data_IF_170325110066
#
_entry.id   IF_170325110066
#
_cell.length_a   1.000
_cell.length_b   1.000
_cell.length_c   1.000
_cell.angle_alpha   90.00
_cell.angle_beta   90.00
_cell.angle_gamma   90.00
#
_symmetry.space_group_name_H-M   'P 1'
#
loop_
_entity.id
_entity.type
_entity.pdbx_description
1 polymer ?
#
# COMPACT_ATOMS: atom_id res chain seq x y z
N UNK A 1 72.99 35.00 -2.45
CA UNK A 1 72.37 33.63 -2.87
C UNK A 1 70.84 33.61 -1.94
N UNK A 2 69.56 34.29 -2.92
CA UNK A 2 68.36 34.46 -2.65
C UNK A 2 68.08 33.27 -3.03
N UNK A 3 67.36 32.39 -1.99
CA UNK A 3 66.72 31.07 -2.32
C UNK A 3 65.29 31.24 -2.33
N UNK A 4 64.75 31.16 -3.41
CA UNK A 4 62.98 31.30 -3.70
C UNK A 4 62.90 29.88 -3.26
N UNK A 5 61.91 30.08 -2.74
CA UNK A 5 61.35 29.18 -2.09
C UNK A 5 59.49 29.17 -2.69
N UNK A 6 59.56 28.25 -4.07
CA UNK A 6 58.22 27.70 -4.76
C UNK A 6 57.24 27.28 -3.87
N UNK A 7 56.48 27.74 -2.99
CA UNK A 7 55.33 27.03 -2.40
C UNK A 7 54.69 26.55 -3.38
N UNK A 8 54.62 25.45 -4.07
CA UNK A 8 53.31 25.35 -4.83
C UNK A 8 52.29 25.04 -4.52
N UNK A 9 51.28 26.34 -4.15
CA UNK A 9 49.63 25.94 -3.85
C UNK A 9 49.09 24.62 -4.73
N UNK A 10 48.71 23.55 -4.52
CA UNK A 10 48.09 22.88 -5.07
C UNK A 10 46.75 23.12 -4.55
N UNK A 11 46.76 23.72 -5.64
CA UNK A 11 44.68 24.13 -5.56
C UNK A 11 44.16 22.84 -5.12
N UNK A 12 43.66 22.50 -3.87
CA UNK A 12 42.77 21.60 -3.62
C UNK A 12 41.36 21.59 -4.34
N UNK A 13 41.46 21.18 -5.17
CA UNK A 13 39.95 21.38 -5.87
C UNK A 13 38.55 21.10 -4.60
N UNK A 14 37.97 22.06 -4.08
CA UNK A 14 36.79 21.95 -2.95
C UNK A 14 35.85 21.23 -3.44
N UNK A 15 35.61 19.80 -2.85
CA UNK A 15 34.62 19.09 -3.19
C UNK A 15 33.59 19.50 -3.84
N UNK A 16 32.65 19.12 -4.25
CA UNK A 16 31.23 19.63 -4.21
C UNK A 16 30.56 19.58 -3.01
N UNK A 17 29.74 20.47 -2.94
CA UNK A 17 28.88 20.72 -1.69
C UNK A 17 27.96 19.58 -1.63
N UNK A 18 27.88 19.11 -0.13
CA UNK A 18 27.24 17.66 0.10
C UNK A 18 25.70 17.47 -0.28
N UNK A 19 25.25 18.37 -0.42
CA UNK A 19 23.80 17.99 -1.16
C UNK A 19 23.98 18.33 -2.92
N UNK A 20 24.89 18.54 -3.41
CA UNK A 20 25.12 18.25 -4.80
C UNK A 20 25.96 16.88 -4.70
N UNK A 21 26.63 16.13 -4.01
CA UNK A 21 27.28 14.70 -3.89
C UNK A 21 26.55 13.69 -3.69
N UNK A 22 24.86 14.00 -2.83
CA UNK A 22 23.99 13.22 -2.30
C UNK A 22 22.96 13.25 -3.54
N UNK A 23 22.41 14.62 -3.96
CA UNK A 23 21.31 14.40 -5.38
C UNK A 23 22.12 13.89 -6.45
N UNK A 24 23.84 13.87 -6.68
CA UNK A 24 24.30 13.38 -7.93
C UNK A 24 24.16 12.10 -7.87
N UNK A 25 24.75 10.97 -6.65
CA UNK A 25 24.30 9.87 -6.56
C UNK A 25 22.83 9.50 -6.75
N UNK A 26 21.88 9.64 -6.17
CA UNK A 26 20.83 9.58 -6.40
C UNK A 26 20.15 9.73 -7.66
N UNK A 27 20.19 10.57 -8.47
CA UNK A 27 20.33 10.95 -10.05
C UNK A 27 20.68 9.94 -10.76
N UNK A 28 21.95 9.54 -10.66
CA UNK A 28 22.66 8.62 -11.16
C UNK A 28 21.31 7.58 -11.31
N UNK A 29 21.54 6.81 -9.86
CA UNK A 29 21.06 5.65 -10.10
C UNK A 29 19.59 5.90 -10.69
N UNK A 30 18.61 6.50 -10.17
CA UNK A 30 17.03 6.56 -10.35
C UNK A 30 17.19 6.90 -12.18
N UNK A 31 17.91 8.46 -12.80
CA UNK A 31 18.14 8.04 -13.86
C UNK A 31 18.26 6.94 -15.11
N UNK A 32 19.06 5.78 -14.47
CA UNK A 32 19.62 4.47 -14.98
C UNK A 32 18.45 3.71 -14.81
N UNK A 33 17.92 3.48 -13.45
CA UNK A 33 16.62 2.36 -13.43
C UNK A 33 15.45 3.12 -14.06
N UNK A 34 14.98 4.51 -14.15
CA UNK A 34 14.34 5.09 -15.08
C UNK A 34 14.16 4.61 -16.35
N UNK A 35 15.69 4.22 -16.90
CA UNK A 35 15.71 4.33 -18.08
C UNK A 35 15.41 3.57 -18.85
N UNK A 36 16.28 2.47 -17.97
CA UNK A 36 15.80 0.46 -18.24
C UNK A 36 14.04 0.51 -18.04
N UNK A 37 13.55 1.30 -17.34
CA UNK A 37 12.48 0.40 -17.03
C UNK A 37 11.19 0.93 -18.48
N UNK A 38 11.74 2.09 -18.78
CA UNK A 38 10.77 2.39 -20.30
C UNK A 38 11.47 1.58 -20.92
N UNK A 39 12.44 0.61 -21.30
CA UNK A 39 13.14 -0.14 -21.85
C UNK A 39 12.10 -1.63 -22.12
N UNK A 40 11.96 -1.50 -20.94
CA UNK A 40 11.41 -3.02 -20.25
C UNK A 40 10.13 -2.90 -20.53
N UNK A 41 9.13 -1.63 -20.25
CA UNK A 41 7.56 -1.05 -21.28
C UNK A 41 7.37 -1.60 -22.54
N UNK A 42 8.75 -0.89 -23.01
CA UNK A 42 8.38 -0.61 -24.61
C UNK A 42 8.99 -2.23 -25.91
N UNK A 43 9.61 -3.59 -24.61
CA UNK A 43 9.92 -4.84 -24.72
C UNK A 43 8.62 -5.58 -25.69
N UNK A 44 8.60 -6.41 -26.60
CA UNK A 44 7.94 -6.79 -27.20
C UNK A 44 8.18 -8.27 -26.75
N UNK A 45 9.41 -9.14 -26.23
CA UNK A 45 9.52 -10.38 -26.15
C UNK A 45 9.92 -10.57 -24.53
N UNK A 46 9.85 -11.51 -23.91
CA UNK A 46 10.83 -11.37 -22.32
C UNK A 46 12.23 -11.90 -22.45
N UNK A 47 12.61 -11.89 -23.58
CA UNK A 47 14.43 -11.77 -24.04
C UNK A 47 15.05 -10.81 -23.85
N UNK A 48 14.07 -9.72 -24.25
CA UNK A 48 14.47 -8.36 -24.29
C UNK A 48 13.83 -7.77 -22.94
N UNK A 49 12.88 -7.83 -22.45
CA UNK A 49 12.89 -7.61 -20.63
C UNK A 49 13.98 -7.79 -19.92
N UNK A 50 14.44 -9.04 -20.27
CA UNK A 50 15.24 -9.49 -19.25
C UNK A 50 16.74 -9.00 -19.56
N UNK A 51 16.91 -8.94 -20.21
CA UNK A 51 18.32 -7.92 -21.18
C UNK A 51 18.28 -6.64 -20.52
N UNK A 52 16.72 -6.10 -20.04
CA UNK A 52 17.06 -4.82 -19.67
C UNK A 52 16.72 -4.68 -17.84
N UNK A 53 16.01 -5.14 -17.77
CA UNK A 53 15.91 -5.85 -16.09
C UNK A 53 17.69 -6.27 -15.49
N UNK A 54 18.04 -7.01 -16.23
CA UNK A 54 19.80 -7.27 -15.95
C UNK A 54 20.31 -5.54 -15.60
N UNK A 55 20.37 -5.39 -16.77
CA UNK A 55 21.23 -3.49 -17.02
C UNK A 55 21.04 -2.88 -15.93
N UNK A 56 19.45 -2.95 -15.07
CA UNK A 56 19.31 -2.26 -13.73
C UNK A 56 20.43 -2.25 -12.98
N UNK A 57 21.27 -0.82 -12.45
CA UNK A 57 22.87 -1.01 -11.73
C UNK A 57 21.78 -1.48 -10.39
N UNK A 58 22.24 -2.47 -9.47
CA UNK A 58 22.42 -2.49 -8.16
C UNK A 58 22.55 -1.32 -7.20
N UNK A 59 22.13 -1.49 -6.53
CA UNK A 59 21.88 -0.01 -5.56
C UNK A 59 23.36 -0.27 -4.58
N UNK A 60 23.81 -1.33 -4.56
CA UNK A 60 24.98 -1.55 -3.19
C UNK A 60 25.86 -0.90 -3.12
N UNK A 61 26.33 -0.49 -4.75
CA UNK A 61 27.86 0.65 -4.89
C UNK A 61 27.24 2.04 -4.77
N UNK A 62 26.28 2.07 -4.89
CA UNK A 62 25.67 4.18 -4.44
C UNK A 62 25.45 3.61 -3.23
N UNK A 63 25.38 2.68 -2.06
CA UNK A 63 24.32 2.83 -1.08
C UNK A 63 25.69 2.77 -0.32
N UNK A 64 27.03 2.02 -0.44
CA UNK A 64 28.14 2.18 0.29
C UNK A 64 28.63 3.77 -0.04
N UNK A 65 29.03 4.44 -1.14
CA UNK A 65 29.18 5.44 -1.10
C UNK A 65 28.08 6.00 -0.42
N UNK A 66 26.74 6.05 -0.36
CA UNK A 66 26.57 7.07 0.12
C UNK A 66 25.94 6.79 1.77
N UNK A 67 26.79 5.90 1.95
CA UNK A 67 26.82 5.63 3.98
C UNK A 67 28.28 6.40 4.24
N UNK A 68 29.18 6.53 3.42
CA UNK A 68 30.66 7.33 3.29
C UNK A 68 30.26 8.72 3.64
N UNK A 69 29.32 9.42 2.77
CA UNK A 69 29.13 10.42 2.78
C UNK A 69 28.33 10.73 4.42
N UNK A 70 27.19 9.97 4.59
CA UNK A 70 26.37 9.80 5.90
C UNK A 70 27.52 10.00 6.89
N UNK A 71 28.56 8.84 6.91
CA UNK A 71 29.23 8.61 8.21
C UNK A 71 30.36 9.65 8.47
N UNK A 72 30.94 10.85 6.98
CA UNK A 72 31.58 11.66 7.17
C UNK A 72 30.98 12.91 7.62
N UNK A 73 29.50 13.11 7.69
CA UNK A 73 28.78 14.56 7.68
C UNK A 73 27.82 14.47 8.81
N UNK A 74 27.57 13.47 9.67
CA UNK A 74 26.72 13.53 10.64
C UNK A 74 25.77 14.60 11.26
N UNK A 75 26.92 15.64 11.40
CA UNK A 75 25.76 16.79 12.28
C UNK A 75 25.26 17.68 10.54
N UNK A 76 25.58 17.45 9.53
CA UNK A 76 25.47 18.36 8.40
C UNK A 76 23.78 18.22 8.09
N UNK A 77 22.53 19.07 8.17
CA UNK A 77 21.39 18.86 7.63
C UNK A 77 21.41 18.00 6.40
N UNK A 78 22.01 18.52 5.14
CA UNK A 78 21.68 17.76 3.97
C UNK A 78 22.10 15.91 3.75
N UNK A 79 22.55 15.15 5.48
CA UNK A 79 23.21 13.81 5.26
C UNK A 79 21.53 13.41 5.55
N UNK A 80 20.60 14.13 5.87
CA UNK A 80 19.02 13.25 6.10
C UNK A 80 18.75 12.86 4.50
N UNK A 81 18.65 13.49 3.73
CA UNK A 81 18.21 13.03 2.32
C UNK A 81 19.55 11.92 1.90
N UNK A 82 20.36 11.15 2.43
CA UNK A 82 21.16 10.27 1.96
C UNK A 82 20.37 9.82 3.05
N UNK A 83 20.14 9.28 4.02
CA UNK A 83 20.00 8.35 5.05
C UNK A 83 18.49 8.14 4.76
N UNK A 84 17.30 8.81 4.36
CA UNK A 84 16.24 8.52 3.55
C UNK A 84 16.65 8.02 2.94
N UNK A 85 17.39 7.88 1.70
CA UNK A 85 17.37 6.87 0.54
C UNK A 85 17.97 6.03 0.24
N UNK A 86 18.94 5.63 1.54
CA UNK A 86 19.72 4.34 1.84
C UNK A 86 18.57 3.28 2.48
N UNK A 87 17.90 3.83 3.25
CA UNK A 87 15.98 3.03 4.11
C UNK A 87 15.38 3.16 3.00
N UNK A 88 14.98 3.92 2.11
CA UNK A 88 14.09 3.12 1.17
C UNK A 88 14.45 2.32 -0.20
N UNK A 89 16.04 3.09 -1.07
CA UNK A 89 16.54 2.65 -1.95
C UNK A 89 17.52 1.21 -2.00
N UNK A 90 17.75 1.29 -0.64
CA UNK A 90 18.74 0.53 -0.62
C UNK A 90 18.74 -0.76 0.84
N UNK A 91 17.37 -0.59 1.11
CA UNK A 91 16.44 -1.43 2.30
C UNK A 91 16.90 -3.18 2.32
N UNK A 92 17.66 -3.51 1.30
CA UNK A 92 17.98 -5.36 1.24
C UNK A 92 19.44 -5.25 1.51
N UNK A 93 20.47 -3.89 1.40
CA UNK A 93 21.53 -4.08 1.47
C UNK A 93 22.04 -3.59 2.98
N UNK A 94 23.28 -4.14 3.30
CA UNK A 94 23.84 -3.81 4.95
C UNK A 94 23.64 -1.87 5.24
N UNK A 95 24.09 -1.36 4.26
CA UNK A 95 24.02 -0.22 4.48
C UNK A 95 22.89 0.57 4.77
N UNK A 96 21.98 -0.23 3.69
CA UNK A 96 20.33 0.09 4.33
C UNK A 96 19.53 -0.19 5.59
N UNK A 97 20.45 -1.24 5.98
CA UNK A 97 19.66 -1.64 7.36
C UNK A 97 20.78 -0.94 8.51
N UNK A 98 22.09 -0.60 8.57
CA UNK A 98 22.68 0.90 9.26
C UNK A 98 22.02 1.88 9.46
N UNK A 99 21.68 2.11 7.94
CA UNK A 99 20.80 3.55 7.79
C UNK A 99 19.46 3.53 8.90
N UNK A 100 18.55 2.36 8.83
CA UNK A 100 17.62 2.14 9.33
C UNK A 100 17.79 2.24 11.29
N UNK A 101 19.04 1.48 11.61
CA UNK A 101 19.34 2.11 12.68
C UNK A 101 19.39 3.18 13.41
N UNK A 102 20.67 3.80 12.50
CA UNK A 102 20.21 5.11 12.68
C UNK A 102 19.55 6.68 12.53
N UNK A 103 18.41 5.99 11.81
CA UNK A 103 17.10 6.72 12.10
C UNK A 103 16.56 6.54 13.07
N UNK A 104 16.79 5.30 14.05
CA UNK A 104 15.82 5.20 15.71
C UNK A 104 17.29 6.25 16.58
N UNK A 105 18.08 6.36 16.50
CA UNK A 105 19.23 6.99 17.20
C UNK A 105 20.07 8.45 17.13
N UNK A 106 20.69 8.37 15.77
CA UNK A 106 20.99 9.19 15.83
C UNK A 106 20.50 10.56 14.81
N UNK A 107 19.39 10.01 14.19
CA UNK A 107 18.69 10.70 13.70
C UNK A 107 17.08 10.87 14.03
N UNK A 108 16.71 10.50 15.41
CA UNK A 108 15.49 10.04 15.66
C UNK A 108 14.46 11.34 16.26
N UNK A 109 15.28 12.57 16.28
CA UNK A 109 15.07 13.79 16.71
C UNK A 109 15.23 15.00 15.47
N UNK A 110 16.15 14.40 14.24
CA UNK A 110 16.28 15.35 13.52
C UNK A 110 14.45 15.84 12.88
N UNK A 111 14.69 17.29 12.37
CA UNK A 111 14.27 17.50 11.31
C UNK A 111 14.17 17.18 9.76
N UNK A 112 13.28 16.88 8.79
CA UNK A 112 13.38 16.42 7.55
C UNK A 112 13.35 14.95 7.18
N UNK A 113 13.47 13.90 8.18
CA UNK A 113 13.17 12.55 8.22
C UNK A 113 11.88 12.01 8.02
N UNK A 114 11.03 12.84 7.70
CA UNK A 114 9.34 12.72 7.76
C UNK A 114 8.96 11.57 6.81
N UNK A 115 9.54 11.67 5.51
CA UNK A 115 9.29 11.19 4.13
C UNK A 115 9.84 9.80 4.38
N UNK A 116 10.91 9.33 4.88
CA UNK A 116 11.99 8.03 5.03
C UNK A 116 11.05 7.80 6.34
N UNK A 117 10.94 8.31 7.23
CA UNK A 117 10.05 7.70 8.56
C UNK A 117 8.05 6.90 7.58
N UNK A 118 7.96 7.87 7.10
CA UNK A 118 6.52 7.53 6.56
C UNK A 118 6.41 5.49 5.50
N UNK A 119 7.45 5.43 5.14
CA UNK A 119 7.98 4.67 4.33
C UNK A 119 8.44 3.07 5.22
N UNK A 120 8.62 3.30 6.33
CA UNK A 120 8.76 2.35 7.03
C UNK A 120 7.86 1.60 7.32
N UNK A 121 6.72 1.97 7.04
CA UNK A 121 5.24 1.23 6.73
C UNK A 121 5.33 -0.43 5.57
N UNK A 122 6.83 0.19 5.17
CA UNK A 122 7.25 -1.42 4.11
C UNK A 122 8.20 -2.31 4.98
N UNK A 123 8.41 -1.47 5.72
CA UNK A 123 9.86 -2.35 6.30
C UNK A 123 8.70 -3.36 7.66
N UNK A 124 7.42 -3.42 7.75
CA UNK A 124 6.77 -4.52 9.01
C UNK A 124 8.00 -3.97 10.76
N UNK A 125 7.26 -5.14 10.97
CA UNK A 125 7.57 -5.07 12.74
C UNK A 125 9.45 -5.01 13.25
N UNK A 126 10.21 -5.22 11.75
CA UNK A 126 11.72 -4.61 12.35
C UNK A 126 11.19 -3.42 12.09
N UNK A 127 11.05 -1.97 11.82
CA UNK A 127 10.91 -1.21 12.17
C UNK A 127 10.10 -0.15 13.25
N UNK A 128 9.35 -1.10 14.08
CA UNK A 128 8.70 -0.75 15.05
C UNK A 128 9.09 -0.09 16.24
N UNK A 129 10.80 -0.51 16.55
CA UNK A 129 11.78 0.06 17.48
C UNK A 129 11.86 1.50 16.95
N UNK A 130 12.22 1.88 16.13
CA UNK A 130 12.64 3.14 15.04
C UNK A 130 11.83 4.18 15.29
N UNK A 131 10.44 3.45 14.74
CA UNK A 131 9.22 4.34 14.83
C UNK A 131 9.04 4.98 16.30
N UNK A 132 9.12 4.44 17.23
CA UNK A 132 8.72 4.59 18.57
C UNK A 132 9.56 5.58 19.08
N UNK A 133 10.94 5.40 18.61
CA UNK A 133 12.19 5.82 19.38
C UNK A 133 11.98 7.77 18.56
N UNK A 134 11.49 8.20 17.27
CA UNK A 134 11.00 9.27 16.77
C UNK A 134 9.71 9.73 16.98
N UNK A 135 8.84 9.03 17.69
CA UNK A 135 7.61 9.44 17.97
C UNK A 135 7.99 9.92 19.71
N UNK A 136 8.63 9.27 20.17
CA UNK A 136 9.43 10.25 21.95
C UNK A 136 10.08 10.75 21.69
N UNK A 137 11.25 10.45 20.92
CA UNK A 137 12.77 12.12 20.95
C UNK A 137 12.21 13.14 20.18
N UNK A 138 11.52 13.02 18.75
CA UNK A 138 11.15 14.06 18.05
C UNK A 138 10.42 15.70 18.51
N UNK A 139 10.49 16.38 18.56
CA UNK A 139 10.11 17.39 18.57
C UNK A 139 9.56 18.27 17.33
N UNK A 140 9.36 18.17 16.12
CA UNK A 140 8.50 18.05 15.10
C UNK A 140 7.42 17.32 14.64
N UNK A 141 6.19 18.36 14.74
CA UNK A 141 5.03 17.33 14.37
C UNK A 141 5.01 16.77 13.01
N UNK A 142 5.44 17.04 12.12
CA UNK A 142 5.52 16.13 10.29
C UNK A 142 6.28 14.80 10.95
N UNK A 143 7.40 14.61 11.78
CA UNK A 143 7.84 13.40 11.73
C UNK A 143 7.56 12.76 12.67
N UNK A 144 6.75 12.86 13.69
CA UNK A 144 6.25 12.52 15.03
C UNK A 144 4.93 12.04 14.14
N UNK A 145 4.12 12.79 13.12
CA UNK A 145 2.95 12.21 12.63
C UNK A 145 3.01 11.33 11.50
N UNK A 146 4.92 11.12 10.56
CA UNK A 146 4.75 9.97 9.39
C UNK A 146 4.83 9.02 10.50
N UNK A 147 6.04 8.72 12.02
CA UNK A 147 6.01 7.41 12.37
C UNK A 147 4.53 6.97 12.98
N UNK A 148 3.65 7.92 13.43
CA UNK A 148 2.54 7.33 14.18
C UNK A 148 1.10 6.72 13.07
N UNK A 149 1.58 7.33 11.32
CA UNK A 149 0.95 6.89 10.29
C UNK A 149 1.64 5.28 10.22
N UNK A 150 3.29 5.41 10.34
CA UNK A 150 3.72 4.16 9.76
C UNK A 150 3.48 2.78 10.73
N UNK A 151 3.66 3.20 12.10
CA UNK A 151 3.39 2.36 12.74
C UNK A 151 2.35 1.80 13.01
N UNK A 152 1.19 2.57 13.15
CA UNK A 152 -0.49 2.32 12.33
C UNK A 152 -0.83 1.44 11.21
N UNK A 153 0.32 1.78 10.59
CA UNK A 153 -0.12 0.53 9.11
C UNK A 153 0.49 -0.66 9.12
N UNK A 154 2.05 -0.38 9.44
CA UNK A 154 2.32 -1.90 10.23
C UNK A 154 1.47 -2.80 10.81
N UNK A 155 0.77 -2.12 12.23
CA UNK A 155 0.15 -3.16 13.14
C UNK A 155 -1.09 -2.99 12.50
N UNK A 156 -1.82 -2.38 11.75
CA UNK A 156 -3.23 -2.68 10.86
C UNK A 156 -2.94 -3.62 9.57
N UNK A 157 -1.66 -3.93 8.85
CA UNK A 157 -1.16 -4.88 8.22
C UNK A 157 -1.23 -6.29 8.90
N UNK A 158 -0.92 -6.44 10.12
CA UNK A 158 -0.29 -7.66 10.92
C UNK A 158 -1.91 -8.15 11.40
N UNK A 159 -2.51 -7.32 11.74
CA UNK A 159 -3.79 -7.24 11.97
C UNK A 159 -4.96 -8.12 10.79
N UNK A 160 -5.07 -7.11 9.88
CA UNK A 160 -5.58 -7.90 8.72
C UNK A 160 -5.12 -9.44 8.32
N UNK A 161 -3.69 -9.46 8.31
CA UNK A 161 -3.11 -10.99 7.41
C UNK A 161 -2.78 -12.34 9.08
N UNK A 162 -3.50 -11.56 10.11
CA UNK A 162 -2.91 -12.67 11.41
C UNK A 162 -4.02 -13.53 11.39
N UNK A 163 -3.47 -14.95 10.91
CA UNK A 163 -4.59 -16.43 11.38
C UNK A 163 -4.65 -16.43 13.45
N UNK A 164 -3.93 -15.91 13.83
CA UNK A 164 -3.81 -15.72 15.52
C UNK A 164 -4.53 -14.65 16.01
N UNK A 165 -5.45 -14.98 16.70
CA UNK A 165 -6.54 -14.06 17.13
C UNK A 165 -6.10 -12.96 18.29
N UNK A 166 -4.73 -13.51 19.44
CA UNK A 166 -4.57 -12.81 20.44
C UNK A 166 -3.17 -11.48 19.32
N UNK A 167 -2.83 -12.73 18.59
CA UNK A 167 -1.48 -11.36 18.14
C UNK A 167 -2.35 -10.17 17.14
N UNK A 168 -3.18 -10.48 16.36
CA UNK A 168 -4.09 -10.05 15.59
C UNK A 168 -5.24 -9.17 16.42
N UNK A 169 -5.72 -9.27 17.79
CA UNK A 169 -6.52 -8.39 18.29
C UNK A 169 -5.10 -7.27 18.90
N UNK A 170 -4.15 -7.83 19.34
CA UNK A 170 -2.93 -6.74 20.34
C UNK A 170 -2.76 -5.84 19.21
N UNK A 171 -2.17 -6.54 17.69
CA UNK A 171 -2.08 -5.70 16.70
C UNK A 171 -3.28 -4.60 16.67
N UNK A 172 -4.58 -5.00 16.10
CA UNK A 172 -5.57 -3.80 16.12
C UNK A 172 -5.62 -2.95 17.37
N UNK A 173 -5.13 -3.06 18.31
CA UNK A 173 -4.95 -2.23 19.39
C UNK A 173 -4.26 -0.87 19.24
N UNK A 174 -3.04 -1.40 19.30
CA UNK A 174 -1.87 -0.25 18.76
C UNK A 174 -2.10 -0.01 17.39
N UNK A 175 -2.69 -0.19 16.23
CA UNK A 175 -3.00 0.78 15.18
C UNK A 175 -4.25 1.71 15.30
N UNK A 176 -5.07 1.03 16.16
CA UNK A 176 -6.25 1.89 16.74
C UNK A 176 -5.52 3.02 17.76
N UNK A 177 -5.14 3.33 18.26
CA UNK A 177 -3.85 4.04 19.24
C UNK A 177 -3.30 5.03 18.16
N UNK A 178 -2.44 4.31 17.27
CA UNK A 178 -1.44 5.20 16.30
C UNK A 178 -2.64 5.91 15.62
N UNK A 179 -3.45 5.51 14.60
CA UNK A 179 -4.11 6.29 14.07
C UNK A 179 -5.41 7.17 14.43
N UNK A 180 -5.52 6.42 15.92
CA UNK A 180 -6.55 7.90 16.67
C UNK A 180 -5.88 9.47 17.26
N UNK A 181 -4.71 8.77 17.50
CA UNK A 181 -4.03 9.89 17.76
C UNK A 181 -3.50 10.57 16.88
N UNK A 182 -3.22 10.14 15.84
CA UNK A 182 -2.99 11.04 14.19
C UNK A 182 -4.33 12.10 14.11
N UNK A 183 -5.80 11.90 13.87
CA UNK A 183 -6.59 11.86 14.00
C UNK A 183 -6.80 13.50 14.44
N UNK A 184 -6.41 13.11 16.10
CA UNK A 184 -6.36 14.29 17.26
C UNK A 184 -5.53 15.32 17.29
N UNK A 185 -4.14 14.64 17.54
CA UNK A 185 -2.99 15.69 17.42
C UNK A 185 -2.94 16.27 16.72
N UNK A 186 -2.58 15.61 14.93
CA UNK A 186 -1.69 16.17 13.61
C UNK A 186 -2.88 16.39 12.60
N UNK A 187 -4.34 16.14 12.59
CA UNK A 187 -5.25 16.16 11.72
C UNK A 187 -4.74 17.01 10.83
N UNK A 188 -4.25 18.09 10.84
CA UNK A 188 -3.52 19.23 9.75
C UNK A 188 -2.66 19.20 8.71
N UNK A 189 -1.83 17.87 9.73
CA UNK A 189 -0.42 17.57 9.37
C UNK A 189 -0.25 17.01 7.72
N UNK A 190 0.10 17.37 6.63
CA UNK A 190 0.50 16.87 5.14
C UNK A 190 2.17 16.58 5.02
N UNK A 191 2.50 15.18 4.35
CA UNK A 191 2.76 14.84 4.06
C UNK A 191 3.09 14.95 2.40
N UNK A 192 4.07 15.87 1.63
CA UNK A 192 4.19 15.33 0.43
C UNK A 192 2.68 15.76 -0.41
N UNK A 193 1.99 16.71 -0.22
CA UNK A 193 0.50 16.72 -0.36
C UNK A 193 -0.64 15.86 0.43
N UNK A 194 -0.10 14.66 0.64
CA UNK A 194 -0.89 13.78 1.61
C UNK A 194 -1.35 14.12 3.15
N UNK A 195 -2.77 14.53 3.11
CA UNK A 195 -3.07 14.43 4.49
C UNK A 195 -3.18 13.51 5.14
N UNK A 196 -2.26 12.99 6.12
CA UNK A 196 -2.18 12.02 6.64
C UNK A 196 -3.54 11.43 7.48
N UNK A 197 -4.22 12.21 8.03
CA UNK A 197 -5.28 12.15 8.77
C UNK A 197 -6.39 11.36 8.18
N UNK A 198 -6.68 11.99 6.70
CA UNK A 198 -7.32 11.43 5.88
C UNK A 198 -7.26 9.61 5.80
N UNK A 199 -5.89 9.65 5.26
CA UNK A 199 -6.01 7.76 5.31
C UNK A 199 -5.85 7.25 6.66
N UNK A 200 -5.72 7.52 7.86
CA UNK A 200 -5.63 7.28 9.26
C UNK A 200 -7.39 7.44 9.25
N UNK A 201 -8.22 8.15 9.17
CA UNK A 201 -9.20 7.75 9.02
C UNK A 201 -9.99 6.94 8.35
N UNK A 202 -9.77 6.57 7.14
CA UNK A 202 -9.74 4.89 6.20
C UNK A 202 -9.94 4.12 7.26
N UNK A 203 -8.45 4.02 7.81
CA UNK A 203 -8.02 2.80 8.07
C UNK A 203 -8.82 1.93 9.42
N UNK A 204 -8.91 3.83 10.34
CA UNK A 204 -9.73 3.59 11.44
C UNK A 204 -11.27 2.62 11.00
N UNK A 205 -11.67 3.44 10.19
CA UNK A 205 -13.39 3.02 9.44
C UNK A 205 -13.16 1.76 8.78
N UNK A 206 -12.33 0.84 8.55
CA UNK A 206 -11.96 -0.18 7.98
C UNK A 206 -11.87 -1.32 9.14
N UNK A 207 -11.11 -1.24 10.30
CA UNK A 207 -10.96 -1.50 11.30
C UNK A 207 -12.41 -2.08 12.19
N UNK A 208 -13.11 -0.65 12.45
CA UNK A 208 -14.28 -0.65 12.96
C UNK A 208 -15.57 -1.03 11.89
N UNK A 209 -15.82 -0.79 10.39
CA UNK A 209 -16.65 -1.00 10.12
C UNK A 209 -16.63 -2.20 9.14
N UNK A 210 -15.88 -2.58 8.51
CA UNK A 210 -15.31 -3.60 7.76
C UNK A 210 -15.15 -5.07 8.02
N UNK A 211 -15.24 -5.30 9.33
CA UNK A 211 -15.25 -6.79 10.02
C UNK A 211 -15.85 -7.89 9.73
N UNK A 212 -15.49 -8.47 10.44
CA UNK A 212 -16.98 -10.15 10.06
C UNK A 212 -17.62 -9.64 11.11
N UNK A 213 -18.94 -9.38 11.33
CA UNK A 213 -19.90 -9.55 11.93
C UNK A 213 -20.24 -8.04 12.00
N UNK A 214 -19.82 -7.38 10.93
CA UNK A 214 -20.57 -5.90 11.32
C UNK A 214 -21.51 -5.86 9.86
N UNK A 215 -22.11 -4.52 9.55
CA UNK A 215 -23.23 -4.16 9.06
C UNK A 215 -22.17 -4.03 7.84
N UNK A 216 -22.70 -4.93 6.28
CA UNK A 216 -22.32 -4.10 5.19
C UNK A 216 -22.45 -2.96 4.77
N UNK A 217 -21.67 -2.39 4.05
CA UNK A 217 -22.19 -0.75 3.65
C UNK A 217 -22.99 -1.39 2.43
N UNK A 218 -23.63 -0.24 2.01
CA UNK A 218 -24.61 -0.56 1.25
C UNK A 218 -24.47 -0.59 -0.25
N UNK A 219 -24.45 -1.05 -1.12
CA UNK A 219 -23.84 -1.16 -2.36
C UNK A 219 -25.12 -0.96 -3.14
N UNK A 220 -25.00 0.17 -4.17
CA UNK A 220 -26.39 0.92 -4.35
C UNK A 220 -25.78 1.36 -6.22
N UNK A 221 -26.56 1.28 -7.02
CA UNK A 221 -26.68 1.72 -8.47
C UNK A 221 -27.06 1.21 -9.56
N UNK A 222 -26.72 1.98 -10.53
CA UNK A 222 -27.52 0.96 -11.77
C UNK A 222 -26.32 -0.21 -12.97
N UNK A 223 -27.44 -0.91 -13.04
CA UNK A 223 -26.42 -1.98 -13.97
C UNK A 223 -26.44 -1.33 -15.28
N UNK A 224 -26.02 -2.45 -16.25
CA UNK A 224 -25.21 -2.34 -17.58
C UNK A 224 -26.79 -2.14 -18.38
N UNK A 225 -27.52 -2.64 -17.88
CA UNK A 225 -29.32 -2.06 -18.21
C UNK A 225 -29.99 -0.97 -17.93
N UNK A 226 -29.02 -0.02 -17.41
CA UNK A 226 -29.64 1.43 -16.59
C UNK A 226 -30.84 1.32 -15.19
N UNK A 227 -30.99 -0.79 -14.94
CA UNK A 227 -31.41 -0.49 -13.82
C UNK A 227 -30.71 -0.24 -12.51
N UNK A 228 -31.51 0.33 -11.58
CA UNK A 228 -30.94 0.45 -9.94
C UNK A 228 -31.61 -0.41 -9.78
N UNK A 229 -30.82 -0.83 -8.18
CA UNK A 229 -30.70 -1.72 -7.86
C UNK A 229 -29.36 -1.43 -5.80
N UNK A 230 -29.80 -2.33 -5.47
CA UNK A 230 -28.64 -2.38 -4.11
C UNK A 230 -28.30 -3.69 -3.38
N UNK A 231 -27.74 -3.45 -2.20
CA UNK A 231 -27.36 -4.61 -1.35
C UNK A 231 -28.53 -5.31 -0.82
N UNK A 232 -29.09 -3.81 0.00
CA UNK A 232 -30.65 -4.70 0.91
C UNK A 232 -31.54 -5.09 0.21
N UNK A 233 -31.44 -5.24 -1.14
CA UNK A 233 -32.64 -5.96 -2.19
C UNK A 233 -32.75 -7.33 -1.80
N UNK A 234 -31.39 -8.23 -1.54
CA UNK A 234 -30.77 -9.48 -1.40
C UNK A 234 -31.03 -9.81 -0.21
N UNK A 235 -31.20 -9.19 0.60
CA UNK A 235 -31.66 -9.02 2.61
C UNK A 235 -32.35 -10.86 2.67
N UNK A 236 -31.93 -11.89 2.88
CA UNK A 236 -32.51 -13.22 3.18
C UNK A 236 -31.66 -14.02 2.74
N UNK A 237 -30.75 -13.55 1.74
CA UNK A 237 -29.96 -14.46 1.12
C UNK A 237 -28.61 -13.86 1.53
N UNK A 238 -27.58 -15.12 0.96
CA UNK A 238 -26.25 -15.31 1.49
C UNK A 238 -25.93 -14.15 -0.67
N UNK A 239 -24.82 -13.28 -0.32
CA UNK A 239 -24.79 -12.56 -1.30
C UNK A 239 -23.46 -12.49 -1.13
N UNK A 240 -22.66 -13.35 -2.61
CA UNK A 240 -21.06 -12.55 -3.03
C UNK A 240 -20.69 -11.27 -3.48
N UNK A 241 -20.18 -10.61 -2.92
CA UNK A 241 -19.68 -9.62 -3.55
C UNK A 241 -18.17 -9.40 -4.50
N UNK A 242 -17.95 -9.14 -5.37
CA UNK A 242 -17.10 -9.46 -6.33
C UNK A 242 -16.75 -7.99 -6.50
N UNK A 243 -15.32 -6.89 -6.33
CA UNK A 243 -14.98 -6.18 -6.76
C UNK A 243 -13.87 -6.10 -7.65
N UNK A 244 -14.34 -5.46 -9.07
CA UNK A 244 -13.28 -5.90 -10.25
C UNK A 244 -13.55 -4.90 -11.75
N UNK A 245 -12.74 -5.32 -12.61
CA UNK A 245 -12.83 -4.52 -13.58
C UNK A 245 -12.07 -5.08 -14.61
N UNK A 246 -12.53 -4.56 -15.79
CA UNK A 246 -11.63 -4.94 -17.25
C UNK A 246 -10.11 -4.65 -17.46
N UNK A 247 -9.92 -3.99 -16.70
CA UNK A 247 -8.43 -3.49 -16.89
C UNK A 247 -7.57 -4.24 -15.73
N UNK A 248 -8.11 -4.89 -15.14
CA UNK A 248 -7.65 -6.21 -13.82
C UNK A 248 -7.26 -7.19 -14.13
N UNK A 249 -6.00 -7.43 -14.69
CA UNK A 249 -5.58 -8.70 -15.13
C UNK A 249 -5.74 -10.02 -14.10
N UNK A 250 -4.89 -9.77 -12.94
CA UNK A 250 -5.84 -10.69 -11.73
C UNK A 250 -7.37 -10.95 -12.12
N UNK A 251 -8.30 -10.25 -12.09
CA UNK A 251 -9.63 -10.54 -12.06
C UNK A 251 -10.19 -11.27 -13.03
N UNK A 252 -9.80 -11.85 -14.92
CA UNK A 252 -9.40 -12.47 -15.67
C UNK A 252 -9.71 -13.52 -15.27
N UNK A 253 -8.59 -14.00 -14.68
CA UNK A 253 -9.21 -15.85 -13.94
C UNK A 253 -9.91 -16.11 -12.88
N UNK A 254 -10.86 -14.87 -11.88
CA UNK A 254 -11.89 -15.56 -11.42
C UNK A 254 -13.16 -15.42 -11.73
N UNK A 255 -13.56 -14.81 -13.03
CA UNK A 255 -14.75 -14.20 -13.31
C UNK A 255 -14.73 -15.54 -13.90
N UNK A 256 -14.88 -16.36 -14.79
CA UNK A 256 -15.18 -17.73 -15.03
C UNK A 256 -15.60 -18.41 -13.90
N UNK A 257 -14.70 -18.46 -13.06
CA UNK A 257 -15.02 -19.31 -11.66
C UNK A 257 -16.50 -18.63 -10.89
N UNK A 258 -16.48 -17.59 -10.82
CA UNK A 258 -17.72 -16.65 -10.30
C UNK A 258 -19.04 -17.03 -11.12
N UNK A 259 -18.89 -17.02 -12.61
CA UNK A 259 -19.77 -17.64 -13.20
C UNK A 259 -20.21 -19.05 -12.95
N UNK A 260 -19.46 -19.77 -12.44
CA UNK A 260 -19.59 -21.10 -12.24
C UNK A 260 -20.27 -21.27 -10.71
N UNK A 261 -19.50 -20.26 -9.85
CA UNK A 261 -20.18 -20.47 -8.38
C UNK A 261 -21.38 -19.57 -8.68
N UNK A 262 -22.07 -18.73 -9.27
CA UNK A 262 -23.57 -18.33 -9.75
C UNK A 262 -24.65 -19.11 -9.83
N UNK A 263 -24.12 -20.04 -10.79
CA UNK A 263 -24.64 -21.20 -11.43
C UNK A 263 -25.22 -22.26 -10.21
N UNK A 264 -23.93 -22.84 -9.68
CA UNK A 264 -23.54 -23.50 -9.07
C UNK A 264 -24.79 -23.24 -7.71
N UNK A 265 -24.50 -22.25 -7.04
CA UNK A 265 -25.21 -21.77 -5.96
C UNK A 265 -27.12 -20.63 -6.39
N UNK A 266 -27.31 -21.14 -7.13
CA UNK A 266 -28.59 -20.71 -7.51
C UNK A 266 -30.10 -21.11 -6.92
N UNK A 267 -29.90 -21.97 -6.96
CA UNK A 267 -30.88 -22.76 -5.96
C UNK A 267 -30.79 -22.77 -4.02
N UNK A 268 -29.49 -22.22 -4.16
CA UNK A 268 -28.92 -22.52 -2.61
C UNK A 268 -29.21 -21.07 -1.36
N UNK A 269 -30.07 -20.70 -2.11
CA UNK A 269 -30.55 -18.93 -1.20
C UNK A 269 -28.69 -18.12 -1.31
N UNK A 270 -28.46 -18.09 -2.59
CA UNK A 270 -27.56 -17.27 -2.50
C UNK A 270 -27.52 -16.60 -3.88
N UNK A 271 -26.67 -15.51 -3.65
CA UNK A 271 -26.40 -14.41 -5.24
C UNK A 271 -24.97 -14.07 -5.23
N UNK A 272 -24.68 -14.00 -6.59
CA UNK A 272 -23.50 -13.23 -6.66
C UNK A 272 -23.73 -11.75 -7.78
N UNK A 273 -23.02 -10.19 -7.01
CA UNK A 273 -23.54 -9.22 -7.21
C UNK A 273 -21.51 -8.70 -7.69
N UNK A 274 -21.46 -8.01 -9.10
CA UNK A 274 -20.23 -7.52 -9.02
C UNK A 274 -20.15 -5.65 -9.05
N UNK A 275 -19.29 -5.43 -8.32
CA UNK A 275 -19.14 -4.31 -8.54
C UNK A 275 -17.79 -3.73 -9.85
N UNK A 276 -18.22 -2.94 -11.09
CA UNK A 276 -17.57 -2.80 -12.00
C UNK A 276 -16.96 -1.39 -11.34
N UNK A 277 -15.74 -1.50 -11.85
CA UNK A 277 -14.82 -0.13 -11.85
C UNK A 277 -14.67 0.99 -13.06
N UNK A 278 -14.71 0.18 -14.18
CA UNK A 278 -14.74 0.70 -15.61
C UNK A 278 -15.54 1.67 -15.57
N UNK A 279 -15.46 2.94 -16.63
CA UNK A 279 -15.98 3.96 -17.04
C UNK A 279 -17.05 2.62 -17.93
N UNK A 280 -18.70 3.23 -17.97
CA UNK A 280 -19.62 2.64 -18.30
C UNK A 280 -19.66 2.43 -19.98
N UNK A 281 -18.58 3.46 -20.77
CA UNK A 281 -18.63 2.39 -22.04
C UNK A 281 -17.68 0.83 -22.14
N UNK A 282 -16.57 0.52 -21.15
CA UNK A 282 -15.56 0.24 -20.74
C UNK A 282 -16.42 -1.14 -20.38
N UNK A 283 -17.52 -1.04 -19.32
CA UNK A 283 -18.23 -1.90 -18.37
C UNK A 283 -18.57 -2.46 -19.16
N UNK A 284 -19.66 -2.17 -20.33
CA UNK A 284 -20.72 -2.89 -21.38
C UNK A 284 -19.69 -3.94 -21.79
N UNK A 285 -18.58 -3.26 -22.59
CA UNK A 285 -17.68 -4.34 -23.36
C UNK A 285 -16.88 -5.28 -22.11
N UNK A 286 -16.30 -4.83 -21.00
CA UNK A 286 -15.84 -5.63 -20.09
C UNK A 286 -17.05 -7.59 -19.75
N UNK A 287 -18.26 -6.41 -19.13
CA UNK A 287 -18.74 -7.41 -19.16
C UNK A 287 -19.73 -8.59 -20.18
N UNK A 288 -19.34 -8.03 -21.31
CA UNK A 288 -19.32 -8.94 -22.67
C UNK A 288 -18.40 -10.18 -23.01
N UNK A 289 -17.20 -9.62 -22.82
CA UNK A 289 -15.81 -10.03 -23.32
C UNK A 289 -16.00 -10.96 -22.11
N UNK A 290 -15.82 -10.79 -21.20
CA UNK A 290 -15.71 -11.91 -19.93
C UNK A 290 -17.17 -12.63 -19.67
N UNK A 291 -18.14 -12.48 -20.57
CA UNK A 291 -19.01 -13.17 -20.39
C UNK A 291 -20.16 -13.41 -18.97
N UNK A 292 -19.70 -12.08 -18.08
CA UNK A 292 -20.37 -11.89 -16.85
C UNK A 292 -21.79 -12.31 -16.47
N UNK A 293 -21.89 -13.47 -16.04
CA UNK A 293 -23.30 -14.07 -15.90
C UNK A 293 -24.00 -13.62 -14.46
N UNK A 294 -23.67 -12.43 -13.98
CA UNK A 294 -23.95 -12.17 -12.89
C UNK A 294 -24.26 -10.65 -12.42
N UNK A 295 -25.34 -10.01 -11.68
CA UNK A 295 -25.24 -8.81 -11.87
C UNK A 295 -24.21 -7.66 -11.39
N UNK A 296 -24.31 -6.34 -12.20
CA UNK A 296 -22.96 -5.58 -11.84
C UNK A 296 -23.57 -4.45 -11.58
N UNK A 297 -23.13 -3.26 -10.06
CA UNK A 297 -22.89 -1.88 -9.91
C UNK A 297 -22.06 -1.41 -11.17
N UNK A 298 -22.57 -0.25 -11.93
CA UNK A 298 -21.17 0.46 -12.57
C UNK A 298 -20.88 1.68 -11.26
N UNK A 299 -19.81 1.19 -10.83
CA UNK A 299 -18.89 2.59 -10.22
C UNK A 299 -18.10 3.20 -10.63
N UNK A 300 -18.12 3.37 -12.04
CA UNK A 300 -17.02 3.70 -13.07
C UNK A 300 -15.55 4.35 -12.84
N UNK A 301 -15.45 4.11 -11.45
CA UNK A 301 -13.92 4.52 -11.11
C UNK A 301 -13.56 3.66 -10.21
N UNK A 302 -12.12 2.71 -9.45
CA UNK A 302 -11.00 2.50 -8.50
C UNK A 302 -11.40 3.41 -6.83
N UNK A 303 -12.15 4.69 -7.46
CA UNK A 303 -12.84 5.43 -6.29
C UNK A 303 -13.94 5.63 -6.27
N UNK A 304 -14.68 4.94 -7.18
CA UNK A 304 -16.21 5.12 -7.15
C UNK A 304 -17.00 5.22 -5.72
N UNK A 305 -18.00 5.51 -5.13
CA UNK A 305 -18.65 5.39 -4.40
C UNK A 305 -18.89 4.27 -3.37
N UNK A 306 -19.00 3.34 -4.27
CA UNK A 306 -19.39 1.68 -3.39
C UNK A 306 -17.55 1.42 -3.26
N UNK A 307 -16.89 1.25 -4.23
CA UNK A 307 -15.23 1.28 -3.85
C UNK A 307 -14.86 1.94 -2.46
N UNK A 308 -15.07 3.02 -2.31
CA UNK A 308 -14.92 3.67 -1.65
C UNK A 308 -15.27 3.75 0.03
N UNK A 309 -16.52 3.33 -0.25
CA UNK A 309 -17.15 2.93 1.24
C UNK A 309 -16.47 1.49 1.70
N UNK A 310 -15.90 0.94 0.78
CA UNK A 310 -15.25 -0.61 1.09
C UNK A 310 -13.37 -0.29 1.36
N UNK A 311 -13.19 0.69 1.35
CA UNK A 311 -11.67 1.32 1.54
C UNK A 311 -11.16 0.45 1.13
N UNK A 312 -11.17 0.45 -0.71
CA UNK A 312 -10.42 -1.12 -1.10
C UNK A 312 -9.35 -0.51 -1.70
N UNK A 313 -8.32 -1.39 -1.55
CA UNK A 313 -6.77 -0.93 -2.06
C UNK A 313 -5.83 -2.13 -3.25
N UNK A 314 -7.32 -3.19 -3.61
CA UNK A 314 -6.75 -4.18 -4.48
C UNK A 314 -7.54 -5.34 -5.01
N UNK A 315 -7.63 -5.21 -6.41
CA UNK A 315 -8.48 -5.72 -6.77
C UNK A 315 -8.00 -7.31 -7.25
N UNK A 316 -8.64 -8.94 -7.61
CA UNK A 316 -10.17 -8.98 -7.32
C UNK A 316 -10.46 -8.76 -5.70
N UNK A 317 -10.98 -7.73 -5.03
CA UNK A 317 -11.87 -8.10 -3.83
C UNK A 317 -12.74 -8.61 -3.78
N UNK A 318 -12.76 -10.21 -3.06
CA UNK A 318 -14.52 -11.02 -2.06
C UNK A 318 -14.62 -10.54 -1.12
N UNK A 319 -15.98 -10.45 -1.23
CA UNK A 319 -16.95 -10.47 0.41
C UNK A 319 -18.06 -11.43 0.30
N UNK A 320 -18.08 -12.28 1.49
CA UNK A 320 -19.19 -12.80 1.47
C UNK A 320 -20.35 -12.06 2.84
N UNK A 321 -21.50 -12.00 2.39
CA UNK A 321 -22.04 -11.55 3.26
C UNK A 321 -23.99 -12.11 3.18
N UNK A 322 -23.63 -12.07 4.74
CA UNK A 322 -24.84 -13.31 5.33
C UNK A 322 -26.16 -12.53 4.88
N UNK A 323 -27.35 -13.31 5.21
CA UNK A 323 -28.74 -13.33 5.18
C UNK A 323 -29.40 -12.07 5.71
N UNK A 324 -28.37 -11.79 6.67
CA UNK A 324 -28.80 -10.80 7.73
C UNK A 324 -28.23 -9.00 7.31
N UNK A 325 -27.58 -9.33 5.96
CA UNK A 325 -26.78 -8.40 5.85
C UNK A 325 -25.25 -7.60 6.56
N UNK A 326 -24.85 -9.19 7.05
CA UNK A 326 -23.32 -8.87 8.48
C UNK A 326 -22.35 -9.38 7.50
N UNK A 327 -21.42 -8.56 6.97
CA UNK A 327 -19.92 -9.42 6.33
C UNK A 327 -19.49 -10.60 7.35
N UNK A 328 -19.54 -11.70 6.49
CA UNK A 328 -19.39 -13.30 7.06
C UNK A 328 -17.68 -13.55 6.53
N UNK A 329 -17.68 -13.09 5.77
CA UNK A 329 -15.94 -13.56 5.61
C UNK A 329 -15.78 -12.02 4.33
N UNK A 330 -14.84 -11.53 4.81
CA UNK A 330 -13.51 -10.15 4.27
C UNK A 330 -12.87 -10.79 3.22
N UNK A 331 -12.17 -10.56 2.06
CA UNK A 331 -10.87 -10.94 1.50
C UNK A 331 -10.49 -12.43 1.42
N UNK A 332 -11.84 -12.83 1.40
CA UNK A 332 -11.74 -14.32 1.17
C UNK A 332 -11.23 -15.06 0.01
N UNK A 333 -11.15 -16.42 -0.57
CA UNK A 333 -11.04 -17.14 -1.88
C UNK A 333 -12.13 -17.34 -1.86
N UNK A 334 -12.92 -17.19 -3.15
CA UNK A 334 -13.89 -17.99 -3.60
C UNK A 334 -14.54 -19.44 -3.14
N UNK A 335 -13.32 -20.21 -2.66
CA UNK A 335 -13.76 -22.18 -2.40
C UNK A 335 -14.20 -21.74 -1.00
N UNK A 336 -13.32 -21.04 -0.25
CA UNK A 336 -13.63 -20.67 1.05
C UNK A 336 -15.23 -20.24 1.51
N UNK A 337 -15.61 -19.25 0.70
CA UNK A 337 -16.65 -18.56 0.87
C UNK A 337 -17.83 -19.72 -0.15
N UNK A 338 -18.18 -20.28 -1.18
CA UNK A 338 -18.66 -21.37 -1.39
C UNK A 338 -18.95 -22.21 -0.90
N UNK A 339 -17.72 -22.83 -0.10
CA UNK A 339 -17.96 -23.93 1.12
C UNK A 339 -18.53 -23.66 1.79
N UNK A 340 -18.40 -22.53 2.74
CA UNK A 340 -18.85 -21.19 3.80
C UNK A 340 -20.69 -21.38 3.40
N UNK A 341 -21.01 -21.27 2.34
CA UNK A 341 -22.72 -21.14 1.70
C UNK A 341 -23.13 -22.71 2.09
N UNK A 342 -22.50 -23.41 1.40
CA UNK A 342 -23.40 -24.95 1.21
C UNK A 342 -23.17 -25.51 2.65
N UNK A 343 -22.09 -25.14 3.77
CA UNK A 343 -22.29 -26.06 4.59
C UNK A 343 -23.11 -25.36 5.29
N UNK A 344 -23.62 -23.65 5.45
CA UNK A 344 -24.75 -23.13 5.96
C UNK A 344 -26.69 -23.72 5.75
N UNK A 345 -26.34 -24.41 4.15
CA UNK A 345 -27.65 -24.94 3.50
C UNK A 345 -27.68 -25.99 4.10
N UNK A 346 -26.40 -26.77 4.41
CA UNK A 346 -26.88 -28.32 5.11
C UNK A 346 -27.17 -28.10 6.08
N UNK A 347 -26.85 -27.56 7.43
CA UNK A 347 -27.30 -27.48 8.57
C UNK A 347 -28.65 -26.56 8.61
N UNK A 348 -29.53 -26.69 7.77
CA UNK A 348 -30.76 -25.83 8.02
C UNK A 348 -31.57 -27.18 7.37
N UNK A 349 -31.25 -27.97 6.82
CA UNK A 349 -31.91 -29.18 6.76
C UNK A 349 -32.12 -30.29 7.67
#
# INVERSE_FOLDING_TARGET
VLLLLLVSAVAQESAAPLAVQIRGLIDEYENSVRANTQKIIAATTEEEKNKYRSSIPSAGPYATKMMQLVQANLDQPDVVKAVSWLVTGAANFPEGQEALKMLGTTFADRQGIAEAVKQLEYHGLPAEPVLKAVIEKNTHREEKAAALYALGAIHFKNFDASADRVFGEASKNKALACFQQLNTDYADVTIQGFKLADFAAKMLFEMTNLQVGCEAPEIEGKDADGVSFKLSDYRGKHVIVIFWGGWCHACHGILPLMNQAAAQLKDKNAVVLGVNTDIESEAKKALADYQVAFRNVLDNTTSGPNTSLYNLRNFPTLYLIDPKGLIAIKNGSLDAIVSRILATNNARR
#
